data_IF_687041357965
#
_entry.id   IF_687041357965
#
_cell.length_a   1.000
_cell.length_b   1.000
_cell.length_c   1.000
_cell.angle_alpha   90.00
_cell.angle_beta   90.00
_cell.angle_gamma   90.00
#
_symmetry.space_group_name_H-M   'P 1'
#
loop_
_entity.id
_entity.type
_entity.pdbx_description
1 polymer ?
#
# COMPACT_ATOMS: atom_id res chain seq x y z
N UNK A 1 -11.93 10.67 -3.00
CA UNK A 1 -11.91 9.18 -3.98
C UNK A 1 -12.31 8.77 -3.15
N UNK A 2 -13.03 7.38 -3.41
CA UNK A 2 -13.12 6.19 -2.99
C UNK A 2 -12.21 4.92 -2.69
N UNK A 3 -11.97 5.48 -0.88
CA UNK A 3 -11.23 4.63 -0.12
C UNK A 3 -11.43 2.94 -0.67
N UNK A 4 -11.12 2.09 -1.43
CA UNK A 4 -11.01 0.39 -1.46
C UNK A 4 -10.48 -0.12 -0.17
N UNK A 5 -10.55 -0.84 0.26
CA UNK A 5 -9.95 -1.33 1.55
C UNK A 5 -8.80 -3.00 1.23
N UNK A 6 -8.72 -2.74 -0.18
CA UNK A 6 -7.42 -3.80 -1.13
C UNK A 6 -7.32 -3.22 -2.09
N UNK A 7 -6.14 -4.07 -2.93
CA UNK A 7 -5.67 -3.94 -4.03
C UNK A 7 -5.89 -5.04 -5.34
N UNK A 8 -7.43 -5.34 -5.06
CA UNK A 8 -8.31 -6.44 -6.19
C UNK A 8 -8.37 -5.58 -7.23
N UNK A 9 -8.88 -3.93 -7.35
CA UNK A 9 -9.25 -3.22 -8.05
C UNK A 9 -7.87 -2.53 -8.87
N UNK A 10 -7.07 -2.38 -8.32
CA UNK A 10 -5.70 -1.56 -8.55
C UNK A 10 -5.34 -2.87 -9.54
N UNK A 11 -5.16 -3.77 -9.22
CA UNK A 11 -4.72 -5.15 -10.06
C UNK A 11 -5.39 -5.07 -11.18
N UNK A 12 -6.66 -5.69 -10.68
CA UNK A 12 -7.44 -5.58 -12.35
C UNK A 12 -7.82 -5.20 -13.53
N UNK A 13 -7.62 -3.84 -12.91
CA UNK A 13 -7.29 -2.46 -13.73
C UNK A 13 -5.98 -2.87 -14.25
N UNK A 14 -4.66 -2.53 -13.83
CA UNK A 14 -3.11 -3.21 -14.25
C UNK A 14 -3.35 -4.37 -15.36
N UNK A 15 -4.29 -5.21 -15.12
CA UNK A 15 -4.73 -6.39 -16.24
C UNK A 15 -5.42 -6.56 -17.00
N UNK A 16 -6.26 -4.88 -17.42
CA UNK A 16 -6.77 -4.62 -18.45
C UNK A 16 -8.22 -5.71 -18.08
N UNK A 17 -8.59 -6.16 -17.31
CA UNK A 17 -9.95 -6.87 -16.82
C UNK A 17 -10.88 -5.74 -16.11
N UNK A 18 -12.36 -6.62 -16.94
CA UNK A 18 -13.53 -5.98 -16.08
C UNK A 18 -13.59 -6.84 -14.90
N UNK A 19 -14.44 -6.49 -14.17
CA UNK A 19 -15.19 -7.02 -12.98
C UNK A 19 -15.93 -8.46 -13.37
N UNK A 20 -16.42 -8.01 -14.43
CA UNK A 20 -17.33 -9.55 -15.29
C UNK A 20 -16.22 -10.70 -16.14
N UNK A 21 -15.14 -10.47 -16.42
CA UNK A 21 -14.15 -10.86 -17.06
C UNK A 21 -13.35 -11.78 -15.63
N UNK A 22 -13.30 -10.90 -14.53
CA UNK A 22 -12.17 -11.54 -13.34
C UNK A 22 -13.54 -12.59 -13.07
N UNK A 23 -14.82 -12.08 -12.90
CA UNK A 23 -15.88 -13.46 -12.01
C UNK A 23 -15.62 -14.40 -12.92
N UNK A 24 -15.51 -14.25 -14.39
CA UNK A 24 -15.52 -15.60 -15.30
C UNK A 24 -14.58 -16.38 -14.84
N UNK A 25 -13.34 -15.96 -15.20
CA UNK A 25 -11.89 -16.51 -14.98
C UNK A 25 -11.88 -17.41 -13.44
N UNK A 26 -12.50 -16.83 -12.39
CA UNK A 26 -12.37 -17.34 -11.05
C UNK A 26 -13.62 -18.43 -10.88
N UNK A 27 -14.88 -18.06 -11.77
CA UNK A 27 -15.73 -19.08 -11.74
C UNK A 27 -16.89 -18.38 -10.36
N UNK A 28 -17.16 -16.86 -10.19
CA UNK A 28 -18.24 -16.58 -9.46
C UNK A 28 -18.83 -15.46 -10.05
N UNK A 29 -19.58 -14.55 -9.41
CA UNK A 29 -20.48 -13.67 -10.39
C UNK A 29 -19.32 -12.16 -9.70
N UNK A 30 -19.90 -11.18 -11.22
CA UNK A 30 -19.54 -9.80 -10.98
C UNK A 30 -19.80 -9.06 -9.51
N UNK A 31 -21.05 -9.37 -9.19
CA UNK A 31 -21.55 -8.71 -7.63
C UNK A 31 -20.53 -9.36 -6.38
N UNK A 32 -20.04 -10.26 -6.65
CA UNK A 32 -19.11 -11.00 -5.75
C UNK A 32 -17.59 -10.21 -5.65
N UNK A 33 -17.54 -10.41 -6.73
CA UNK A 33 -16.00 -9.31 -6.99
C UNK A 33 -16.48 -7.52 -6.30
N UNK A 34 -17.14 -6.96 -6.97
CA UNK A 34 -17.66 -5.83 -6.80
C UNK A 34 -17.35 -6.40 -5.09
N UNK A 35 -18.32 -6.66 -4.33
CA UNK A 35 -18.54 -6.63 -2.78
C UNK A 35 -17.17 -7.11 -2.30
N UNK A 36 -16.47 -7.72 -2.68
CA UNK A 36 -14.90 -7.98 -2.32
C UNK A 36 -13.89 -6.28 -2.46
N UNK A 37 -13.76 -5.83 -4.17
CA UNK A 37 -13.61 -4.41 -3.99
C UNK A 37 -13.75 -3.74 -2.96
N UNK A 38 -15.17 -3.23 -3.21
CA UNK A 38 -15.83 -2.82 -1.69
C UNK A 38 -15.28 -2.59 -0.41
N UNK A 39 -14.95 -3.98 0.04
CA UNK A 39 -15.21 -4.71 1.44
C UNK A 39 -15.94 -4.84 2.05
N UNK A 40 -17.45 -4.73 1.01
CA UNK A 40 -18.46 -5.52 1.81
C UNK A 40 -18.56 -7.09 2.12
N UNK A 41 -17.51 -7.64 1.35
CA UNK A 41 -17.51 -8.76 1.64
C UNK A 41 -15.47 -9.15 2.01
N UNK A 42 -15.26 -9.80 3.29
CA UNK A 42 -13.82 -10.15 3.76
C UNK A 42 -13.35 -10.35 3.05
N UNK A 43 -11.94 -10.45 2.43
CA UNK A 43 -11.21 -10.88 1.41
C UNK A 43 -10.23 -11.63 2.38
N UNK A 44 -10.75 -12.93 1.83
CA UNK A 44 -10.26 -14.55 3.18
C UNK A 44 -9.06 -14.88 1.83
N UNK A 45 -7.95 -15.49 2.20
CA UNK A 45 -6.75 -16.56 2.20
C UNK A 45 -7.42 -16.91 0.80
N UNK A 46 -8.52 -18.07 0.56
CA UNK A 46 -8.82 -18.49 -0.30
C UNK A 46 -9.18 -17.76 -1.53
N UNK A 47 -9.71 -16.82 -1.54
CA UNK A 47 -10.03 -15.43 -2.37
C UNK A 47 -8.59 -14.80 -2.96
N UNK A 48 -7.72 -14.58 -1.93
CA UNK A 48 -6.35 -14.65 -2.27
C UNK A 48 -5.83 -15.61 -3.36
N UNK A 49 -5.96 -16.48 -2.78
CA UNK A 49 -5.35 -18.02 -3.35
C UNK A 49 -5.77 -17.97 -5.11
N UNK A 50 -7.08 -17.75 -5.24
CA UNK A 50 -7.97 -17.68 -6.46
C UNK A 50 -7.42 -16.64 -7.55
N UNK A 51 -7.70 -14.84 -6.46
CA UNK A 51 -7.55 -14.10 -7.50
C UNK A 51 -6.49 -13.61 -7.97
N UNK A 52 -5.47 -14.02 -7.01
CA UNK A 52 -4.12 -13.83 -7.38
C UNK A 52 -3.54 -14.31 -9.08
N UNK A 53 -3.79 -15.53 -9.06
CA UNK A 53 -3.34 -16.48 -10.37
C UNK A 53 -4.46 -15.16 -11.44
N UNK A 54 -5.46 -15.60 -11.61
CA UNK A 54 -6.67 -15.19 -12.56
C UNK A 54 -6.27 -13.62 -12.83
N UNK A 55 -5.98 -13.00 -12.17
CA UNK A 55 -5.28 -11.16 -12.62
C UNK A 55 -4.00 -11.66 -13.27
N UNK A 56 -3.39 -12.04 -12.41
CA UNK A 56 -1.37 -12.67 -12.94
C UNK A 56 -1.05 -11.55 -12.59
N UNK A 57 -1.26 -11.34 -10.92
CA UNK A 57 -0.21 -10.55 -9.74
C UNK A 57 -0.12 -11.33 -8.64
N UNK A 58 0.95 -10.99 -7.56
CA UNK A 58 1.53 -11.60 -6.24
C UNK A 58 0.23 -11.75 -5.16
N UNK A 59 -0.22 -11.98 -4.54
CA UNK A 59 -1.03 -12.48 -3.09
C UNK A 59 -1.07 -10.99 -2.35
N UNK A 60 0.43 -10.29 -1.91
CA UNK A 60 0.54 -9.26 -1.59
C UNK A 60 0.14 -7.95 -1.96
N UNK A 61 -0.06 -7.83 -3.47
CA UNK A 61 -0.61 -6.68 -4.00
C UNK A 61 -2.15 -6.88 -3.94
N UNK A 62 -2.86 -7.72 -3.88
CA UNK A 62 -4.10 -7.93 -3.28
C UNK A 62 -4.54 -7.39 -1.62
N UNK A 63 -3.60 -7.53 -0.55
CA UNK A 63 -3.48 -7.25 0.68
C UNK A 63 -3.31 -5.69 0.42
N UNK A 64 -2.52 -5.27 -0.54
CA UNK A 64 -1.96 -4.10 -0.39
C UNK A 64 -3.49 -2.74 -0.67
N UNK A 65 -3.76 -1.86 -0.07
CA UNK A 65 -4.32 -0.76 0.13
C UNK A 65 -3.25 -0.20 -1.41
N UNK A 66 -4.01 0.84 -2.19
CA UNK A 66 -3.23 1.43 -3.00
C UNK A 66 -2.33 2.00 -2.37
N UNK A 67 -0.67 1.82 -2.58
CA UNK A 67 -0.23 2.31 -1.24
C UNK A 67 -0.47 4.05 -2.30
N UNK A 68 -0.74 5.13 -1.41
CA UNK A 68 -0.65 6.01 -1.36
C UNK A 68 0.70 6.50 -1.01
N UNK A 69 1.91 6.15 -1.98
CA UNK A 69 3.23 6.66 -2.09
C UNK A 69 2.99 7.60 -3.12
N UNK A 70 2.24 8.82 -1.59
CA UNK A 70 3.06 9.96 -1.38
C UNK A 70 4.11 9.66 -0.82
N UNK A 71 4.89 8.55 -1.71
CA UNK A 71 6.16 9.68 -1.35
C UNK A 71 6.21 11.62 -1.07
N UNK A 72 6.37 11.48 0.18
CA UNK A 72 6.72 12.79 0.17
C UNK A 72 6.91 13.67 -1.18
N UNK A 73 6.38 14.57 -1.85
CA UNK A 73 7.03 15.49 -3.03
C UNK A 73 8.31 16.00 -2.23
N UNK A 74 9.67 15.47 -1.72
CA UNK A 74 10.49 16.50 -1.43
C UNK A 74 10.74 17.56 -1.99
N UNK A 75 10.39 18.97 -1.72
CA UNK A 75 10.79 20.45 -1.93
C UNK A 75 11.71 20.30 -2.54
N UNK A 76 11.84 21.24 -3.87
CA UNK A 76 12.92 21.68 -4.66
C UNK A 76 14.10 21.61 -4.38
N UNK A 77 14.13 22.12 -3.38
CA UNK A 77 15.60 22.63 -2.48
C UNK A 77 16.06 21.67 -1.23
N UNK A 78 15.41 20.14 -1.36
CA UNK A 78 15.72 19.91 0.05
C UNK A 78 16.45 17.97 -0.63
N UNK A 79 17.55 17.69 0.12
CA UNK A 79 18.24 16.11 0.40
C UNK A 79 18.79 15.99 -0.77
N UNK A 80 19.93 16.09 -0.21
CA UNK A 80 21.30 14.93 -0.39
C UNK A 80 20.96 13.81 0.26
N UNK A 81 20.68 12.49 -0.89
CA UNK A 81 20.88 11.21 -0.29
C UNK A 81 22.12 10.37 -0.54
N UNK A 82 22.41 10.10 1.35
CA UNK A 82 23.50 9.89 0.96
C UNK A 82 23.41 7.81 1.47
N UNK A 83 23.88 7.30 0.75
CA UNK A 83 23.63 5.81 0.86
C UNK A 83 24.42 4.80 1.83
N UNK A 84 24.26 4.84 3.52
CA UNK A 84 25.24 4.24 4.20
C UNK A 84 24.37 2.67 4.46
N UNK A 85 24.72 1.52 3.80
CA UNK A 85 24.08 0.22 4.00
C UNK A 85 22.65 0.10 3.45
N UNK A 86 22.05 0.04 4.55
CA UNK A 86 20.67 -0.40 4.18
C UNK A 86 19.63 0.56 4.01
N UNK A 87 20.37 2.09 4.78
CA UNK A 87 19.17 2.88 5.11
C UNK A 87 19.44 3.95 4.34
N UNK A 88 17.98 5.12 4.58
CA UNK A 88 18.65 6.03 3.46
C UNK A 88 18.52 7.41 4.75
N UNK A 89 20.00 8.09 4.81
CA UNK A 89 19.96 9.78 5.86
C UNK A 89 19.45 10.78 4.91
N UNK A 90 18.37 11.70 5.67
CA UNK A 90 18.21 13.09 5.28
C UNK A 90 18.88 13.85 5.62
N UNK A 91 20.03 14.63 5.30
CA UNK A 91 20.69 16.00 6.15
C UNK A 91 20.00 17.18 5.60
N UNK A 92 19.68 17.68 6.64
CA UNK A 92 18.52 19.19 6.66
C UNK A 92 20.23 20.13 6.80
N UNK A 93 19.79 21.38 6.08
CA UNK A 93 21.29 22.44 6.18
C UNK A 93 20.85 23.38 6.56
N UNK A 94 22.02 22.90 8.32
CA UNK A 94 21.57 24.03 9.59
C UNK A 94 20.54 23.92 10.42
N UNK A 95 21.20 24.26 11.96
CA UNK A 95 20.80 23.73 13.01
C UNK A 95 19.60 23.78 13.53
N UNK A 96 18.44 23.06 14.22
CA UNK A 96 18.02 22.61 15.64
C UNK A 96 16.80 21.98 15.52
N UNK A 97 16.97 20.76 16.20
CA UNK A 97 16.43 19.96 16.75
C UNK A 97 15.62 19.35 15.68
N UNK A 98 15.94 17.44 15.96
CA UNK A 98 15.11 16.15 14.87
C UNK A 98 13.82 15.99 15.97
N UNK A 99 12.76 16.16 15.31
CA UNK A 99 11.62 15.98 16.09
C UNK A 99 11.10 14.40 15.22
N UNK A 100 12.89 13.20 15.57
CA UNK A 100 12.02 11.97 14.97
C UNK A 100 10.55 11.62 15.23
N UNK A 101 9.49 11.63 14.72
CA UNK A 101 8.06 11.09 15.09
C UNK A 101 7.72 10.23 13.66
N UNK A 102 8.38 9.19 13.60
CA UNK A 102 7.61 7.98 13.06
C UNK A 102 7.05 7.28 14.23
N UNK A 103 5.92 7.06 14.91
CA UNK A 103 5.38 5.74 16.30
C UNK A 103 6.01 4.38 15.35
N UNK A 104 5.58 3.84 16.84
CA UNK A 104 5.77 3.41 18.24
C UNK A 104 6.73 2.31 18.50
N UNK A 105 7.79 2.60 18.79
CA UNK A 105 8.44 1.62 19.59
C UNK A 105 9.71 1.92 20.46
N UNK A 106 9.52 3.19 20.97
CA UNK A 106 10.52 4.00 21.75
C UNK A 106 9.54 4.81 22.75
N UNK A 107 8.96 4.61 23.70
CA UNK A 107 8.21 5.95 24.19
C UNK A 107 9.45 7.06 24.55
N UNK A 108 9.14 8.44 24.90
CA UNK A 108 10.37 9.21 25.02
C UNK A 108 10.70 9.07 26.50
N UNK A 109 11.79 8.81 26.85
CA UNK A 109 12.38 9.39 27.91
C UNK A 109 12.38 10.93 28.49
N UNK A 110 11.75 11.01 29.37
CA UNK A 110 11.44 12.95 29.50
C UNK A 110 13.27 13.15 29.74
N UNK A 111 13.61 14.23 29.37
CA UNK A 111 14.81 14.82 29.80
C UNK A 111 15.36 15.59 30.50
N UNK A 112 14.33 14.81 31.94
CA UNK A 112 14.32 15.59 33.37
C UNK A 112 14.84 14.88 34.25
N UNK A 113 15.59 13.27 34.16
CA UNK A 113 16.16 13.07 34.60
C UNK A 113 17.53 12.34 34.79
#
# INVERSE_FOLDING_TARGET
MRDFPNGIRACRKRANLSMTELAERVGTSRNQIYKLEVGERQLTLEWIRRLAPAIGCREEELLSLPRQDKMPQLPENAYRIEKHGHYLVLRLNEPTEIYLSLHPLFAPIDPSE
#
